data_IF_339651922483
#
_entry.id   IF_339651922483
#
_cell.length_a   1.000
_cell.length_b   1.000
_cell.length_c   1.000
_cell.angle_alpha   90.00
_cell.angle_beta   90.00
_cell.angle_gamma   90.00
#
_symmetry.space_group_name_H-M   'P 1'
#
loop_
_entity.id
_entity.type
_entity.pdbx_description
1 polymer ?
#
# COMPACT_ATOMS: atom_id res chain seq x y z
N UNK A 1 44.72 31.48 -1.31
CA UNK A 1 43.52 30.60 -0.96
C UNK A 1 41.97 30.39 -1.33
N UNK A 2 42.12 29.65 -2.32
CA UNK A 2 41.00 29.29 -3.39
C UNK A 2 41.05 27.90 -3.88
N UNK A 3 40.80 27.04 -3.05
CA UNK A 3 40.35 25.59 -3.14
C UNK A 3 39.46 25.27 -1.86
N UNK A 4 37.91 25.25 -1.97
CA UNK A 4 37.24 24.59 -0.96
C UNK A 4 35.90 24.61 -1.64
N UNK A 5 35.38 25.35 -2.64
CA UNK A 5 33.96 24.99 -2.83
C UNK A 5 33.30 23.76 -3.90
N UNK A 6 33.88 23.20 -4.25
CA UNK A 6 33.70 22.25 -5.77
C UNK A 6 33.95 21.00 -4.94
N UNK A 7 34.29 20.43 -3.88
CA UNK A 7 34.36 19.50 -3.35
C UNK A 7 32.82 19.28 -2.46
N UNK A 8 32.46 20.62 -1.94
CA UNK A 8 30.87 20.65 -1.22
C UNK A 8 29.78 20.01 -2.18
N UNK A 9 29.64 20.96 -2.95
CA UNK A 9 29.19 20.99 -4.12
C UNK A 9 29.04 19.37 -4.61
N UNK A 10 30.03 18.65 -5.16
CA UNK A 10 29.91 17.41 -5.64
C UNK A 10 29.29 16.45 -4.51
N UNK A 11 29.34 16.55 -3.57
CA UNK A 11 28.69 15.31 -2.70
C UNK A 11 27.38 15.84 -1.92
N UNK A 12 26.76 17.30 -2.36
CA UNK A 12 25.36 17.55 -2.48
C UNK A 12 24.74 16.76 -3.60
N UNK A 13 25.50 16.58 -4.91
CA UNK A 13 25.03 16.29 -6.13
C UNK A 13 24.82 15.03 -6.56
N UNK A 14 25.78 14.31 -5.68
CA UNK A 14 26.03 13.02 -5.72
C UNK A 14 24.95 12.09 -4.43
N UNK A 15 24.50 12.73 -3.34
CA UNK A 15 23.52 12.42 -2.45
C UNK A 15 22.13 12.44 -3.18
N UNK A 16 21.84 13.52 -4.31
CA UNK A 16 20.59 13.47 -4.92
C UNK A 16 20.56 12.30 -6.14
N UNK A 17 21.75 12.42 -6.79
CA UNK A 17 21.67 10.61 -7.75
C UNK A 17 21.57 9.57 -7.15
N UNK A 18 22.20 9.32 -5.77
CA UNK A 18 22.14 8.01 -5.10
C UNK A 18 20.96 7.92 -4.38
N UNK A 19 20.00 8.69 -4.17
CA UNK A 19 18.36 8.71 -3.83
C UNK A 19 17.87 8.31 -4.91
N UNK A 20 18.45 8.75 -6.27
CA UNK A 20 17.36 8.01 -7.46
C UNK A 20 17.39 6.78 -7.35
N UNK A 21 18.26 5.95 -7.15
CA UNK A 21 18.48 4.53 -7.61
C UNK A 21 18.35 3.42 -6.23
N UNK A 22 17.77 4.46 -5.15
CA UNK A 22 16.68 3.45 -3.64
C UNK A 22 15.67 4.08 -3.32
N UNK A 23 14.96 5.21 -4.27
CA UNK A 23 13.60 4.89 -4.62
C UNK A 23 12.86 3.87 -5.45
N UNK A 24 13.71 2.89 -5.65
CA UNK A 24 13.44 1.97 -6.88
C UNK A 24 12.36 0.78 -6.83
N UNK A 25 11.95 1.21 -5.52
CA UNK A 25 10.49 0.25 -5.04
C UNK A 25 9.36 0.32 -5.48
N UNK A 26 9.17 1.89 -5.44
CA UNK A 26 7.90 2.35 -4.86
C UNK A 26 6.99 2.00 -6.58
N UNK A 27 8.04 2.73 -7.62
CA UNK A 27 7.65 2.98 -9.25
C UNK A 27 7.88 1.33 -9.64
N UNK A 28 8.51 0.31 -8.78
CA UNK A 28 8.17 -1.03 -9.47
C UNK A 28 6.69 -1.13 -9.60
N UNK A 29 6.06 -0.84 -8.37
CA UNK A 29 4.33 -0.81 -8.72
C UNK A 29 3.87 -0.72 -9.77
N UNK A 30 4.29 0.75 -10.98
CA UNK A 30 3.62 1.14 -11.86
C UNK A 30 4.68 0.40 -13.36
N UNK A 31 5.53 -0.08 -12.73
CA UNK A 31 6.32 -0.46 -14.13
C UNK A 31 5.83 -1.81 -14.39
N UNK A 32 5.24 -2.33 -13.60
CA UNK A 32 4.97 -3.52 -13.51
C UNK A 32 3.06 -3.34 -14.13
N UNK A 33 2.46 -2.81 -14.03
CA UNK A 33 1.09 -2.43 -14.72
C UNK A 33 1.39 -2.02 -16.36
N UNK A 34 2.22 -1.45 -16.83
CA UNK A 34 2.61 -1.60 -18.81
C UNK A 34 2.45 -2.83 -19.25
N UNK A 35 3.59 -3.82 -17.97
CA UNK A 35 3.83 -4.99 -19.16
C UNK A 35 2.49 -6.13 -19.39
N UNK A 36 1.68 -6.09 -18.57
CA UNK A 36 0.17 -6.37 -19.54
C UNK A 36 -1.08 -5.76 -19.68
N UNK A 37 -0.56 -3.93 -20.09
CA UNK A 37 -1.43 -3.08 -20.69
C UNK A 37 -0.46 -4.26 -21.70
N UNK A 38 0.72 -4.09 -22.43
CA UNK A 38 1.44 -3.58 -23.22
C UNK A 38 1.13 -5.63 -23.89
N UNK A 39 1.27 -6.10 -22.98
CA UNK A 39 0.99 -7.95 -23.10
C UNK A 39 -0.73 -8.09 -23.42
N UNK A 40 -1.49 -7.34 -23.12
CA UNK A 40 -2.65 -7.29 -23.64
C UNK A 40 -2.79 -6.31 -25.03
N UNK A 41 -2.20 -5.07 -25.29
CA UNK A 41 -2.50 -4.49 -26.27
C UNK A 41 -1.72 -4.45 -27.76
N UNK A 42 -0.61 -5.38 -27.42
CA UNK A 42 0.96 -5.51 -28.28
C UNK A 42 0.21 -6.78 -29.23
N UNK A 43 -0.96 -7.66 -29.42
CA UNK A 43 -1.27 -8.37 -29.60
C UNK A 43 -2.51 -8.99 -30.15
N UNK A 44 -3.42 -8.40 -29.63
CA UNK A 44 -4.88 -7.95 -30.48
C UNK A 44 -5.76 -7.02 -29.99
N UNK A 45 -5.43 -6.42 -31.24
CA UNK A 45 -6.86 -5.49 -31.86
C UNK A 45 -7.36 -6.42 -32.49
N UNK A 46 -8.35 -7.65 -31.98
CA UNK A 46 -9.11 -8.43 -32.43
C UNK A 46 -10.53 -7.58 -33.64
N UNK A 47 -9.90 -7.83 -34.43
CA UNK A 47 -11.21 -7.27 -35.51
C UNK A 47 -12.26 -8.45 -35.49
N UNK A 48 -13.20 -7.67 -34.46
CA UNK A 48 -14.39 -8.36 -33.89
C UNK A 48 -15.47 -8.43 -35.54
N UNK A 49 -15.36 -7.54 -36.34
CA UNK A 49 -15.82 -7.52 -37.76
C UNK A 49 -14.91 -8.38 -38.60
N UNK A 50 -14.34 -8.79 -38.46
CA UNK A 50 -13.66 -9.81 -39.59
C UNK A 50 -14.01 -11.16 -39.18
N UNK A 51 -14.54 -11.52 -37.79
CA UNK A 51 -14.17 -13.04 -37.30
C UNK A 51 -16.05 -13.17 -37.74
N UNK A 52 -15.75 -13.78 -39.18
CA UNK A 52 -17.23 -14.55 -39.96
C UNK A 52 -16.88 -16.64 -39.36
N UNK A 53 -17.45 -16.42 -38.68
CA UNK A 53 -17.57 -18.19 -38.23
C UNK A 53 -18.67 -18.65 -39.35
N UNK A 54 -17.90 -19.17 -40.12
CA UNK A 54 -18.34 -20.33 -41.41
C UNK A 54 -18.82 -21.84 -40.59
N UNK A 55 -19.86 -21.88 -40.51
CA UNK A 55 -20.94 -23.29 -39.45
C UNK A 55 -21.33 -24.00 -40.53
N UNK A 56 -21.35 -23.58 -41.50
CA UNK A 56 -21.99 -24.53 -42.85
C UNK A 56 -21.43 -26.04 -42.67
N UNK A 57 -20.38 -26.37 -42.30
CA UNK A 57 -19.69 -27.80 -42.34
C UNK A 57 -19.80 -28.52 -40.65
N UNK A 58 -20.44 -27.59 -39.93
CA UNK A 58 -20.79 -27.78 -38.64
C UNK A 58 -21.76 -28.85 -38.49
N UNK A 59 -21.47 -30.13 -38.65
CA UNK A 59 -22.38 -31.41 -38.51
C UNK A 59 -23.04 -31.16 -37.14
N UNK A 60 -24.03 -30.68 -36.48
CA UNK A 60 -24.39 -30.53 -34.97
C UNK A 60 -25.41 -31.40 -34.40
N UNK A 61 -25.87 -32.29 -35.70
CA UNK A 61 -26.32 -33.92 -34.46
C UNK A 61 -25.29 -34.67 -34.45
N UNK A 62 -24.11 -34.65 -34.95
CA UNK A 62 -22.75 -35.32 -34.20
C UNK A 62 -22.51 -34.50 -33.41
N UNK A 63 -22.25 -33.27 -32.78
CA UNK A 63 -21.82 -32.92 -31.59
C UNK A 63 -21.91 -33.86 -30.76
N UNK A 64 -21.21 -34.05 -29.57
CA UNK A 64 -21.41 -34.79 -28.48
C UNK A 64 -21.23 -33.83 -27.32
N UNK A 65 -22.33 -33.39 -26.66
CA UNK A 65 -23.06 -31.96 -25.55
C UNK A 65 -22.12 -32.82 -24.30
N UNK A 66 -22.17 -34.00 -24.13
CA UNK A 66 -21.96 -34.37 -22.89
C UNK A 66 -20.79 -34.85 -22.36
N UNK A 67 -19.66 -34.70 -23.41
CA UNK A 67 -17.70 -34.50 -23.04
C UNK A 67 -18.12 -33.16 -22.71
N UNK A 68 -18.65 -32.25 -22.88
CA UNK A 68 -18.12 -30.77 -23.15
C UNK A 68 -17.97 -30.60 -21.46
N UNK A 69 -19.78 -30.83 -20.83
CA UNK A 69 -19.77 -30.74 -19.09
C UNK A 69 -19.15 -31.66 -18.41
N UNK A 70 -18.45 -32.34 -18.89
CA UNK A 70 -17.74 -33.55 -18.09
C UNK A 70 -16.38 -33.27 -17.33
N UNK A 71 -16.55 -32.50 -16.53
CA UNK A 71 -15.44 -32.10 -15.86
C UNK A 71 -14.52 -32.83 -14.82
N UNK A 72 -13.29 -34.00 -15.24
CA UNK A 72 -12.60 -34.34 -14.51
C UNK A 72 -11.99 -34.33 -13.57
N UNK A 73 -12.58 -34.77 -12.31
CA UNK A 73 -12.01 -34.75 -10.69
C UNK A 73 -10.66 -35.35 -10.84
N UNK A 74 -9.52 -34.48 -10.15
CA UNK A 74 -8.52 -35.26 -10.17
C UNK A 74 -8.00 -36.21 -8.84
N UNK A 75 -7.84 -37.16 -9.03
CA UNK A 75 -7.69 -38.05 -7.77
C UNK A 75 -6.20 -38.05 -7.73
N UNK A 76 -5.89 -37.50 -6.23
CA UNK A 76 -4.87 -37.64 -5.50
C UNK A 76 -3.64 -38.35 -5.63
N UNK A 77 -2.55 -37.73 -5.94
CA UNK A 77 -1.58 -39.02 -6.81
C UNK A 77 -1.06 -38.94 -5.10
N UNK A 78 -0.40 -39.65 -4.35
CA UNK A 78 0.45 -40.21 -3.23
C UNK A 78 2.08 -39.21 -3.51
N UNK A 79 2.29 -38.57 -2.45
CA UNK A 79 3.28 -37.96 -2.03
C UNK A 79 4.66 -38.88 -1.91
N UNK A 80 5.77 -38.88 -2.43
CA UNK A 80 6.79 -39.27 -1.77
C UNK A 80 7.46 -39.01 -0.68
N UNK A 81 8.03 -39.74 0.34
CA UNK A 81 8.88 -39.20 1.48
C UNK A 81 10.09 -39.18 0.91
N UNK A 82 10.44 -37.70 1.58
CA UNK A 82 11.99 -37.69 0.89
C UNK A 82 12.55 -38.33 2.42
N UNK A 83 14.18 -38.74 2.06
CA UNK A 83 14.62 -39.63 3.25
C UNK A 83 15.65 -38.28 3.47
N UNK A 84 15.86 -38.29 4.69
CA UNK A 84 17.22 -37.70 5.44
C UNK A 84 18.53 -38.14 4.79
N UNK A 85 19.27 -37.11 5.32
CA UNK A 85 21.10 -37.71 4.82
C UNK A 85 21.70 -36.39 5.73
N UNK A 86 22.15 -37.11 6.82
CA UNK A 86 23.61 -36.12 7.30
C UNK A 86 23.57 -34.66 7.66
N UNK A 87 23.92 -34.59 8.84
CA UNK A 87 24.55 -33.51 9.61
C UNK A 87 26.15 -33.44 9.42
N UNK A 88 26.49 -32.61 9.30
CA UNK A 88 28.23 -32.54 9.92
C UNK A 88 28.64 -31.11 11.08
N UNK A 89 29.43 -31.26 11.82
CA UNK A 89 29.73 -30.83 13.22
C UNK A 89 29.78 -29.27 13.47
N UNK A 90 30.09 -28.86 14.15
CA UNK A 90 30.61 -27.61 14.58
C UNK A 90 31.97 -27.31 14.29
N UNK A 91 32.33 -26.36 14.27
CA UNK A 91 33.83 -25.36 15.01
C UNK A 91 33.73 -23.72 15.00
N UNK A 92 34.84 -23.32 15.88
CA UNK A 92 34.12 -22.39 16.59
C UNK A 92 35.01 -20.87 15.93
N UNK A 93 34.77 -19.60 16.93
CA UNK A 93 35.46 -18.23 16.32
C UNK A 93 36.98 -18.43 16.84
N UNK A 94 37.76 -16.65 16.49
CA UNK A 94 38.01 -16.28 17.51
C UNK A 94 37.55 -14.93 17.06
N UNK A 95 37.46 -13.92 18.59
CA UNK A 95 37.79 -12.58 19.44
C UNK A 95 39.14 -11.76 18.37
N UNK A 96 38.95 -10.60 18.21
CA UNK A 96 39.38 -9.66 18.65
C UNK A 96 39.00 -8.00 17.91
N UNK A 97 39.19 -7.63 19.12
CA UNK A 97 39.29 -6.29 19.11
C UNK A 97 39.76 -5.26 17.51
N UNK A 98 38.70 -3.90 18.02
CA UNK A 98 39.67 -2.80 18.07
C UNK A 98 38.67 -1.56 18.22
N UNK A 99 38.71 -0.71 19.23
CA UNK A 99 37.73 0.66 19.02
C UNK A 99 38.70 1.65 18.54
N UNK A 100 38.59 2.68 17.53
CA UNK A 100 39.21 3.93 17.90
C UNK A 100 38.38 5.17 18.99
N UNK A 101 38.13 5.71 19.91
CA UNK A 101 38.39 6.81 20.36
C UNK A 101 38.20 7.90 19.76
N UNK A 102 37.09 8.44 19.58
CA UNK A 102 36.85 9.79 19.09
C UNK A 102 36.16 10.32 20.15
N UNK A 103 36.67 11.96 20.92
CA UNK A 103 36.59 13.01 21.85
C UNK A 103 35.13 13.52 21.10
N UNK A 104 34.54 13.76 22.57
CA UNK A 104 33.35 14.52 22.25
C UNK A 104 33.91 15.91 22.76
N UNK A 105 33.43 16.76 22.00
CA UNK A 105 33.85 18.09 22.10
C UNK A 105 32.27 18.89 23.05
N UNK A 106 33.01 19.30 24.09
CA UNK A 106 31.58 20.17 24.72
C UNK A 106 31.11 21.34 23.88
N UNK A 107 29.93 21.54 23.67
CA UNK A 107 29.26 22.88 23.21
C UNK A 107 27.84 23.15 24.12
N UNK A 108 28.24 24.16 24.84
CA UNK A 108 27.79 24.90 25.44
C UNK A 108 26.14 25.66 25.11
N UNK A 109 25.11 24.90 26.02
CA UNK A 109 23.93 25.21 26.32
C UNK A 109 23.76 26.65 26.67
N UNK A 110 22.68 27.28 25.31
CA UNK A 110 22.32 28.41 25.63
C UNK A 110 20.99 28.57 25.90
N UNK A 111 20.87 29.53 26.96
CA UNK A 111 19.69 30.18 27.56
C UNK A 111 18.23 29.79 26.80
N UNK A 112 17.11 29.44 27.83
CA UNK A 112 15.60 29.66 27.52
C UNK A 112 15.33 30.55 27.59
N UNK A 113 13.99 31.52 27.12
CA UNK A 113 13.17 32.06 27.75
C UNK A 113 11.73 31.19 28.43
N UNK A 114 11.27 31.87 29.45
CA UNK A 114 10.13 31.55 29.89
C UNK A 114 8.64 31.93 29.40
N UNK A 115 7.94 30.96 30.31
CA UNK A 115 6.49 30.96 29.99
C UNK A 115 5.33 32.25 29.59
N UNK A 116 4.07 31.78 28.89
CA UNK A 116 3.21 32.22 29.70
C UNK A 116 1.98 32.13 29.52
N UNK A 117 1.56 31.30 30.78
CA UNK A 117 0.20 30.64 31.10
C UNK A 117 -0.90 31.41 31.46
N UNK A 118 -2.49 31.57 30.91
CA UNK A 118 -3.35 32.36 32.04
C UNK A 118 -4.63 31.33 31.06
N UNK A 119 -5.23 30.18 31.23
CA UNK A 119 -6.54 30.44 32.29
C UNK A 119 -7.39 31.68 31.63
N UNK A 120 -8.91 31.28 32.37
CA UNK A 120 -9.77 29.87 32.19
C UNK A 120 -11.31 30.59 31.65
N UNK A 121 -12.48 29.65 31.63
CA UNK A 121 -13.25 29.38 31.74
C UNK A 121 -14.56 29.14 30.21
N UNK A 122 -15.61 28.15 30.39
CA UNK A 122 -16.39 28.03 31.78
C UNK A 122 -17.34 27.04 31.06
N UNK A 123 -17.33 25.84 32.19
CA UNK A 123 -18.81 25.13 31.69
C UNK A 123 -20.28 25.01 30.90
N UNK A 124 -20.71 24.19 30.15
CA UNK A 124 -22.19 23.69 30.22
C UNK A 124 -21.97 22.09 30.15
N UNK A 125 -22.89 21.71 31.58
CA UNK A 125 -23.34 20.22 31.89
C UNK A 125 -24.25 19.79 31.01
N UNK A 126 -23.90 18.38 30.62
CA UNK A 126 -25.16 17.47 30.58
C UNK A 126 -25.32 15.79 30.84
N UNK A 127 -24.72 15.84 32.19
CA UNK A 127 -26.14 15.14 32.33
C UNK A 127 -26.05 13.08 31.92
N UNK A 128 -25.28 12.46 33.27
CA UNK A 128 -24.78 10.92 33.25
C UNK A 128 -26.25 10.65 33.79
N UNK A 129 -26.56 9.26 33.25
CA UNK A 129 -27.56 8.64 34.20
C UNK A 129 -26.96 7.75 34.01
N UNK A 130 -27.26 6.99 35.23
CA UNK A 130 -25.99 6.13 36.11
C UNK A 130 -27.51 4.60 35.62
N UNK A 131 -26.86 3.34 35.22
CA UNK A 131 -27.35 1.81 35.47
C UNK A 131 -26.44 0.80 35.93
N UNK A 132 -25.94 0.63 37.14
CA UNK A 132 -25.26 -0.48 38.25
C UNK A 132 -24.58 -0.88 37.37
N UNK A 133 -22.92 -1.03 37.80
CA UNK A 133 -23.21 -2.65 38.54
C UNK A 133 -22.12 -3.50 37.83
N UNK A 134 -20.74 -4.22 37.66
CA UNK A 134 -20.06 -5.50 37.81
C UNK A 134 -19.04 -5.16 37.73
N UNK A 135 -18.24 -5.19 38.69
CA UNK A 135 -16.56 -5.57 39.25
C UNK A 135 -15.78 -5.80 37.80
N UNK A 136 -14.73 -4.57 38.08
CA UNK A 136 -13.91 -4.37 37.20
C UNK A 136 -12.40 -4.60 37.85
N UNK A 137 -11.88 -6.18 37.78
CA UNK A 137 -10.82 -6.98 38.27
C UNK A 137 -11.20 -7.93 37.03
N UNK A 138 -10.36 -7.63 36.20
CA UNK A 138 -10.06 -9.15 34.96
C UNK A 138 -10.80 -9.74 33.86
N UNK A 139 -10.38 -8.93 33.33
CA UNK A 139 -11.20 -9.24 31.39
C UNK A 139 -10.51 -8.01 30.56
N UNK A 140 -9.01 -8.48 30.46
CA UNK A 140 -8.12 -7.75 29.48
C UNK A 140 -7.57 -9.14 28.54
N UNK A 141 -8.20 -10.06 28.07
CA UNK A 141 -7.80 -11.36 27.57
C UNK A 141 -9.08 -11.99 26.39
N UNK A 142 -10.37 -11.53 26.71
CA UNK A 142 -11.28 -12.12 25.77
C UNK A 142 -11.99 -10.76 24.75
N UNK A 143 -11.48 -9.98 24.88
CA UNK A 143 -12.06 -8.99 24.13
C UNK A 143 -11.30 -8.24 22.59
N UNK A 144 -10.07 -9.44 22.40
CA UNK A 144 -9.76 -9.44 20.72
C UNK A 144 -10.21 -10.14 19.89
N UNK A 145 -11.42 -11.10 20.42
CA UNK A 145 -12.20 -12.40 19.54
C UNK A 145 -13.54 -10.83 19.03
N UNK A 146 -14.34 -9.87 20.00
CA UNK A 146 -15.59 -9.40 19.62
C UNK A 146 -15.20 -8.61 18.41
N UNK A 147 -13.80 -7.44 18.67
CA UNK A 147 -13.50 -6.35 17.98
C UNK A 147 -13.09 -7.04 16.72
N UNK A 148 -13.11 -8.31 16.42
CA UNK A 148 -12.38 -8.55 14.75
C UNK A 148 -13.93 -8.84 14.04
N UNK A 149 -14.84 -9.69 14.92
CA UNK A 149 -16.16 -9.88 14.65
C UNK A 149 -16.66 -8.80 13.91
N UNK A 150 -16.36 -7.78 14.49
CA UNK A 150 -17.40 -6.14 14.11
C UNK A 150 -16.40 -5.94 13.04
N UNK A 151 -15.16 -6.15 12.96
CA UNK A 151 -14.60 -5.57 11.79
C UNK A 151 -14.77 -6.66 10.56
N UNK A 152 -15.15 -7.60 10.39
CA UNK A 152 -15.35 -8.65 9.29
C UNK A 152 -16.65 -8.11 8.90
N UNK A 153 -17.85 -7.33 9.74
CA UNK A 153 -19.01 -7.09 9.49
C UNK A 153 -19.18 -6.65 8.06
N UNK A 154 -20.05 -6.78 7.59
CA UNK A 154 -20.38 -6.38 5.91
C UNK A 154 -19.38 -6.38 4.74
N UNK A 155 -18.23 -7.03 5.39
CA UNK A 155 -16.76 -7.44 4.37
C UNK A 155 -17.68 -7.87 3.26
N UNK A 156 -17.82 -9.38 3.24
CA UNK A 156 -18.36 -9.57 2.27
C UNK A 156 -19.65 -9.15 1.48
N UNK A 157 -20.31 -8.61 1.90
CA UNK A 157 -21.01 -7.76 1.30
C UNK A 157 -20.69 -6.84 0.17
N UNK A 158 -19.82 -5.88 0.56
CA UNK A 158 -18.84 -5.32 0.17
C UNK A 158 -17.68 -5.62 -1.22
N UNK A 159 -17.24 -6.84 -0.87
CA UNK A 159 -16.65 -7.73 -1.45
C UNK A 159 -17.68 -7.92 -2.97
N UNK A 160 -18.04 -8.91 -2.69
CA UNK A 160 -19.29 -9.34 -3.76
C UNK A 160 -19.44 -8.21 -4.38
N UNK A 161 -20.12 -6.94 -4.32
CA UNK A 161 -20.78 -6.18 -4.72
C UNK A 161 -19.52 -5.31 -5.31
N UNK A 162 -18.40 -5.09 -5.07
CA UNK A 162 -17.72 -4.68 -6.16
C UNK A 162 -16.94 -5.43 -7.17
N UNK A 163 -17.21 -6.75 -6.75
CA UNK A 163 -16.26 -8.17 -7.38
C UNK A 163 -15.07 -8.20 -6.91
N UNK A 164 -14.58 -8.28 -6.13
CA UNK A 164 -13.45 -8.74 -5.39
C UNK A 164 -13.58 -10.13 -4.82
N UNK A 165 -12.70 -11.02 -5.44
CA UNK A 165 -12.71 -12.50 -5.65
C UNK A 165 -13.27 -13.57 -4.19
N UNK A 166 -12.50 -12.48 -3.16
CA UNK A 166 -12.64 -13.23 -2.11
C UNK A 166 -12.12 -11.94 -1.03
N UNK A 167 -12.41 -12.34 0.42
CA UNK A 167 -11.93 -11.53 1.63
C UNK A 167 -10.47 -12.04 1.30
N UNK A 168 -9.92 -11.23 1.94
CA UNK A 168 -8.52 -10.75 2.40
C UNK A 168 -8.30 -11.87 3.46
N UNK A 169 -6.48 -12.54 3.59
CA UNK A 169 -6.41 -13.51 4.47
C UNK A 169 -6.87 -12.92 5.98
N UNK A 170 -6.08 -11.64 5.98
CA UNK A 170 -6.19 -11.44 7.11
C UNK A 170 -5.28 -11.53 8.20
N UNK A 171 -4.53 -12.18 8.33
CA UNK A 171 -3.31 -12.79 8.77
C UNK A 171 -3.20 -11.68 10.23
N UNK A 172 -3.40 -11.94 11.42
CA UNK A 172 -2.97 -11.07 12.83
C UNK A 172 -1.83 -11.49 13.09
N UNK A 173 -0.52 -11.47 12.25
CA UNK A 173 1.02 -11.40 13.00
C UNK A 173 1.89 -11.27 11.80
N UNK A 174 3.31 -11.35 11.88
CA UNK A 174 3.83 -10.99 11.00
C UNK A 174 3.82 -12.35 9.92
N UNK A 175 3.48 -11.81 8.83
CA UNK A 175 3.56 -13.10 7.40
C UNK A 175 4.47 -12.46 6.56
N UNK A 176 5.37 -11.91 6.57
CA UNK A 176 6.38 -11.02 6.30
C UNK A 176 5.75 -10.71 5.00
N UNK A 177 4.51 -10.04 5.07
CA UNK A 177 3.93 -8.77 4.02
C UNK A 177 3.02 -8.00 4.82
N UNK A 178 1.55 -7.97 5.05
CA UNK A 178 1.07 -7.40 5.43
C UNK A 178 0.14 -8.25 6.58
N UNK A 179 -0.14 -7.76 7.40
CA UNK A 179 -1.26 -8.11 8.29
C UNK A 179 -1.85 -6.76 9.49
N UNK A 180 -3.02 -7.49 10.31
CA UNK A 180 -3.53 -6.89 10.73
C UNK A 180 -2.77 -6.70 12.29
N UNK A 181 -2.45 -5.54 12.92
CA UNK A 181 -2.02 -5.12 13.59
C UNK A 181 -1.21 -4.36 14.20
N UNK A 182 -0.18 -3.71 15.22
CA UNK A 182 0.67 -2.80 15.81
C UNK A 182 2.01 -3.10 16.00
N UNK A 183 2.24 -4.48 15.78
CA UNK A 183 3.76 -4.98 16.20
C UNK A 183 4.99 -4.90 15.41
N UNK A 184 4.71 -4.11 14.20
CA UNK A 184 5.60 -4.28 13.28
C UNK A 184 6.13 -2.43 13.29
N UNK A 185 7.63 -2.12 13.27
CA UNK A 185 8.07 -0.39 13.04
C UNK A 185 7.41 -0.11 12.16
N UNK A 186 6.72 -1.11 10.70
CA UNK A 186 6.25 -0.37 9.37
C UNK A 186 4.77 -0.21 9.82
N UNK A 187 4.12 0.58 9.94
CA UNK A 187 2.55 0.97 9.96
C UNK A 187 2.26 1.74 9.54
N UNK A 188 0.89 1.69 9.52
CA UNK A 188 -0.38 2.43 9.34
C UNK A 188 -1.89 2.35 9.42
N UNK A 189 -1.91 3.73 10.36
CA UNK A 189 -3.77 3.59 11.10
C UNK A 189 -4.25 4.18 10.24
N UNK A 190 -5.28 3.42 9.97
CA UNK A 190 -6.37 4.06 8.34
C UNK A 190 -7.64 4.66 9.10
N UNK A 191 -8.10 5.50 9.17
CA UNK A 191 -9.37 5.68 9.94
C UNK A 191 -10.30 5.69 8.88
N UNK A 192 -11.73 5.17 8.65
CA UNK A 192 -12.61 6.07 8.07
C UNK A 192 -13.64 7.28 7.90
N UNK A 193 -13.33 8.24 7.72
CA UNK A 193 -13.41 9.91 7.92
C UNK A 193 -14.72 10.01 7.14
N UNK A 194 -15.10 8.94 6.47
CA UNK A 194 -16.71 9.32 5.49
C UNK A 194 -17.67 8.70 6.24
N UNK A 195 -18.80 8.84 5.43
CA UNK A 195 -20.30 8.69 5.80
C UNK A 195 -20.84 7.24 5.80
N UNK A 196 -20.09 6.65 4.83
CA UNK A 196 -20.42 5.28 5.05
C UNK A 196 -19.61 4.35 5.62
N UNK A 197 -20.11 3.02 5.39
CA UNK A 197 -19.05 1.83 5.62
C UNK A 197 -18.44 1.38 4.44
N UNK A 198 -17.26 1.20 4.33
CA UNK A 198 -15.77 0.58 4.01
C UNK A 198 -15.49 -0.48 3.66
N UNK A 199 -14.85 -1.13 3.44
CA UNK A 199 -13.87 -2.37 3.27
C UNK A 199 -12.29 -1.88 2.89
N UNK A 200 -11.64 -1.46 3.95
CA UNK A 200 -10.43 -1.00 3.89
C UNK A 200 -9.70 -2.29 3.20
N UNK A 201 -9.13 -2.74 2.12
CA UNK A 201 -8.53 -3.75 1.26
C UNK A 201 -7.05 -3.05 1.05
N UNK A 202 -6.21 -3.97 1.03
CA UNK A 202 -4.90 -4.02 1.15
C UNK A 202 -4.45 -5.30 0.60
N UNK A 203 -2.96 -5.07 -0.59
CA UNK A 203 -2.63 -6.22 -1.12
C UNK A 203 -1.10 -6.01 -1.01
N UNK A 204 -0.30 -6.65 -1.74
CA UNK A 204 0.98 -6.71 -1.87
C UNK A 204 1.35 -6.62 -3.18
N UNK A 205 2.48 -6.09 -4.00
CA UNK A 205 2.80 -6.80 -4.73
C UNK A 205 3.14 -7.87 -4.74
N UNK A 206 2.37 -8.21 -6.13
CA UNK A 206 2.47 -10.16 -6.71
C UNK A 206 2.96 -10.12 -7.92
N UNK A 207 3.89 -9.77 -8.56
CA UNK A 207 4.24 -9.94 -10.27
C UNK A 207 3.51 -8.52 -10.56
N UNK A 208 2.59 -8.93 -11.69
CA UNK A 208 2.15 -8.17 -12.45
C UNK A 208 0.63 -7.57 -11.79
N UNK A 209 -0.47 -8.42 -11.67
CA UNK A 209 -1.71 -8.92 -11.68
C UNK A 209 -2.02 -8.79 -10.27
N UNK A 210 -0.91 -8.33 -8.77
CA UNK A 210 -1.11 -8.95 -7.58
C UNK A 210 -2.12 -7.78 -7.06
N UNK A 211 -2.54 -6.39 -7.66
CA UNK A 211 -3.47 -5.54 -7.96
C UNK A 211 -4.60 -5.98 -8.69
N UNK A 212 -4.87 -6.99 -9.12
CA UNK A 212 -5.56 -7.02 -9.53
C UNK A 212 -6.71 -8.37 -8.68
N UNK A 213 -7.83 -7.53 -7.98
CA UNK A 213 -8.18 -8.40 -6.66
C UNK A 213 -9.63 -9.15 -7.47
N UNK A 214 -9.85 -9.40 -8.76
CA UNK A 214 -11.03 -9.87 -9.42
C UNK A 214 -10.10 -11.26 -9.22
N UNK A 215 -8.99 -11.65 -9.19
CA UNK A 215 -8.12 -12.87 -9.56
C UNK A 215 -7.50 -13.18 -8.44
N UNK A 216 -6.54 -12.38 -7.97
CA UNK A 216 -5.86 -12.61 -6.52
C UNK A 216 -6.33 -12.09 -5.35
N UNK A 217 -6.75 -12.85 -4.14
CA UNK A 217 -7.06 -12.52 -2.45
C UNK A 217 -6.12 -11.54 -2.33
N UNK A 218 -6.60 -10.80 -1.54
CA UNK A 218 -5.96 -9.42 -0.90
C UNK A 218 -5.28 -10.08 0.25
N UNK A 219 -4.82 -8.93 1.07
CA UNK A 219 -3.63 -9.24 1.90
C UNK A 219 -4.36 -9.25 2.99
N UNK A 220 -5.50 -7.90 2.95
CA UNK A 220 -6.14 -7.14 4.00
C UNK A 220 -7.35 -7.15 3.07
N UNK A 221 -8.84 -7.41 4.18
CA UNK A 221 -9.81 -6.95 3.80
C UNK A 221 -10.84 -6.65 5.27
N UNK A 222 -10.75 -5.52 5.70
CA UNK A 222 -11.13 -5.12 7.08
C UNK A 222 -12.50 -3.67 6.78
N UNK A 223 -13.29 -4.03 7.43
CA UNK A 223 -14.55 -3.52 7.21
C UNK A 223 -14.61 -2.17 8.45
N UNK A 224 -14.91 -1.06 7.57
CA UNK A 224 -14.69 0.29 8.61
C UNK A 224 -16.07 0.91 8.61
N UNK A 225 -16.94 1.12 9.76
CA UNK A 225 -17.84 2.01 9.80
C UNK A 225 -17.58 3.66 9.81
N UNK A 226 -17.87 4.67 9.53
CA UNK A 226 -17.56 5.64 10.01
C UNK A 226 -17.26 6.06 11.06
N UNK A 227 -15.55 6.80 11.00
CA UNK A 227 -15.23 6.87 12.59
C UNK A 227 -14.50 5.88 13.01
N UNK A 228 -14.64 4.68 12.19
CA UNK A 228 -13.50 3.51 12.90
C UNK A 228 -12.09 3.21 12.53
N UNK A 229 -11.58 2.89 13.04
CA UNK A 229 -9.84 2.94 12.83
C UNK A 229 -9.76 1.33 13.01
N UNK A 230 -8.48 1.25 12.00
CA UNK A 230 -7.69 -0.16 12.37
C UNK A 230 -5.93 0.57 11.85
N UNK A 231 -5.32 -0.51 12.66
CA UNK A 231 -4.11 -0.59 12.53
C UNK A 231 -2.86 -1.58 11.51
N UNK A 232 -2.63 -1.71 10.27
CA UNK A 232 -2.01 -2.54 9.40
C UNK A 232 -0.86 -2.58 9.94
N UNK A 233 -0.03 -3.65 9.81
CA UNK A 233 1.47 -3.63 9.98
C UNK A 233 2.07 -3.87 8.62
N UNK A 234 2.92 -3.31 8.44
CA UNK A 234 3.75 -3.92 7.00
C UNK A 234 5.20 -4.40 6.82
N UNK A 235 5.37 -5.32 6.30
CA UNK A 235 6.72 -5.76 6.48
C UNK A 235 7.79 -5.22 5.46
N UNK A 236 8.78 -4.67 6.03
CA UNK A 236 10.26 -3.99 5.33
C UNK A 236 9.87 -4.23 3.82
N UNK A 237 10.39 -3.85 3.24
CA UNK A 237 10.92 -3.76 1.58
C UNK A 237 9.83 -4.32 0.58
N UNK A 238 8.23 -4.35 1.33
CA UNK A 238 7.13 -5.33 0.32
C UNK A 238 6.60 -3.85 -0.11
N UNK A 239 6.50 -3.74 -1.42
CA UNK A 239 5.65 -2.49 -1.73
C UNK A 239 4.08 -3.50 -1.93
N UNK A 240 3.44 -1.98 -1.36
CA UNK A 240 1.99 -2.65 -0.94
C UNK A 240 1.15 -0.96 -0.92
N UNK A 241 0.03 -1.81 -1.76
CA UNK A 241 -1.29 -0.72 -1.37
C UNK A 241 -2.28 -0.88 -1.06
N UNK A 242 -2.75 0.06 -0.50
CA UNK A 242 -4.06 0.23 0.34
C UNK A 242 -5.59 0.85 -0.40
N UNK A 243 -6.51 0.42 -0.92
CA UNK A 243 -7.64 1.12 -0.60
C UNK A 243 -9.07 1.21 -0.36
N UNK A 244 -9.77 2.39 0.16
CA UNK A 244 -11.01 1.97 0.54
C UNK A 244 -12.00 1.20 -0.84
N UNK A 245 -12.67 0.53 -0.25
CA UNK A 245 -13.77 0.17 -1.19
C UNK A 245 -15.15 0.36 -0.74
N UNK A 246 -16.41 0.77 -1.33
CA UNK A 246 -17.50 1.22 -0.44
C UNK A 246 -18.34 0.75 -1.53
N UNK A 247 -19.34 0.24 -1.38
CA UNK A 247 -20.68 -0.61 -2.08
C UNK A 247 -21.17 -0.04 -3.60
N UNK A 248 -20.43 1.43 -3.81
CA UNK A 248 -21.00 1.26 -5.07
C UNK A 248 -19.20 1.56 -5.71
N UNK A 249 -18.37 1.36 -5.23
CA UNK A 249 -16.92 0.83 -6.32
C UNK A 249 -16.97 0.33 -6.82
N UNK A 250 -15.99 0.29 -7.74
CA UNK A 250 -16.15 -0.66 -8.86
C UNK A 250 -14.74 -0.88 -9.35
N UNK A 251 -14.12 -2.09 -9.84
CA UNK A 251 -13.33 -2.92 -10.40
C UNK A 251 -12.80 -2.25 -11.66
N UNK A 252 -11.84 -1.42 -11.65
CA UNK A 252 -11.35 -0.81 -12.85
C UNK A 252 -10.83 -2.13 -13.98
N UNK A 253 -10.73 -1.83 -15.29
CA UNK A 253 -10.59 -2.68 -16.50
C UNK A 253 -9.24 -3.76 -16.25
N UNK A 254 -8.25 -3.31 -15.21
CA UNK A 254 -7.35 -4.42 -15.34
C UNK A 254 -7.45 -5.27 -13.66
N UNK A 255 -9.02 -4.91 -13.14
CA UNK A 255 -9.60 -5.78 -11.76
C UNK A 255 -8.68 -5.17 -10.90
N UNK A 256 -7.89 -4.35 -10.57
CA UNK A 256 -8.30 -3.18 -9.14
C UNK A 256 -9.03 -2.30 -8.84
N UNK A 257 -9.20 -1.78 -7.28
CA UNK A 257 -10.35 -1.10 -7.01
C UNK A 257 -10.24 0.14 -8.06
N UNK A 258 -11.13 0.77 -8.78
CA UNK A 258 -11.28 1.86 -9.45
C UNK A 258 -11.42 2.97 -8.76
N UNK A 259 -10.48 3.23 -7.79
CA UNK A 259 -10.82 4.71 -6.66
C UNK A 259 -8.77 5.17 -6.67
N UNK A 260 -9.06 6.22 -5.33
CA UNK A 260 -7.86 6.60 -4.93
C UNK A 260 -7.06 5.69 -4.49
N UNK A 261 -5.60 5.13 -4.70
CA UNK A 261 -5.02 4.39 -3.92
C UNK A 261 -3.99 5.42 -2.95
N UNK A 262 -4.20 4.52 -1.69
CA UNK A 262 -2.46 5.03 -0.87
C UNK A 262 -1.41 3.69 -1.00
N UNK A 263 -0.80 4.43 -1.69
CA UNK A 263 0.55 3.47 -1.92
C UNK A 263 1.93 3.54 -1.00
N UNK A 264 2.55 2.66 -0.84
CA UNK A 264 3.55 2.25 0.10
C UNK A 264 4.76 1.13 0.05
N UNK A 265 6.25 1.95 -0.14
CA UNK A 265 6.97 0.95 0.37
C UNK A 265 7.63 1.31 1.96
N UNK A 266 7.25 0.30 3.11
CA UNK A 266 8.11 0.96 3.96
C UNK A 266 9.98 0.85 3.76
N UNK A 267 10.50 0.85 4.62
CA UNK A 267 12.57 0.97 4.74
C UNK A 267 12.72 1.80 4.84
N UNK A 268 14.39 1.66 5.10
CA UNK A 268 15.26 2.99 5.18
C UNK A 268 14.94 4.42 4.39
N UNK A 269 14.29 3.70 2.86
CA UNK A 269 14.87 4.30 1.72
C UNK A 269 12.93 4.17 1.25
N UNK A 270 12.34 4.00 2.30
CA UNK A 270 10.93 4.08 1.74
C UNK A 270 10.13 5.23 1.30
N UNK A 271 9.04 5.01 0.29
CA UNK A 271 8.26 6.37 0.39
C UNK A 271 6.51 5.72 0.69
N UNK A 272 5.93 6.80 0.91
CA UNK A 272 4.49 6.20 0.66
C UNK A 272 3.92 7.35 -0.19
N UNK A 273 2.25 7.17 -1.00
CA UNK A 273 1.96 8.35 -1.02
C UNK A 273 0.11 8.21 -1.87
N UNK A 274 -0.43 9.02 -2.18
CA UNK A 274 -1.74 8.78 -2.35
C UNK A 274 -1.88 8.69 -3.88
N UNK A 275 -2.26 8.08 -4.91
CA UNK A 275 -1.92 7.55 -6.32
C UNK A 275 -3.68 8.02 -6.65
N UNK A 276 -3.94 9.10 -7.93
CA UNK A 276 -4.87 9.31 -8.33
C UNK A 276 -5.06 8.55 -9.54
N UNK A 277 -3.89 8.07 -10.25
CA UNK A 277 -3.42 7.71 -11.61
C UNK A 277 -4.83 6.69 -11.70
N UNK A 278 -5.45 5.77 -11.14
CA UNK A 278 -6.51 5.00 -11.54
C UNK A 278 -7.67 5.45 -11.35
N UNK A 279 -7.87 6.77 -10.71
CA UNK A 279 -9.36 7.31 -11.18
C UNK A 279 -9.02 9.02 -10.32
N UNK A 280 -9.24 9.40 -11.79
CA UNK A 280 -8.71 10.98 -11.33
C UNK A 280 -9.75 11.99 -10.84
N UNK A 281 -11.20 11.45 -10.52
CA UNK A 281 -12.18 12.20 -10.36
C UNK A 281 -13.20 12.07 -9.48
N UNK A 282 -13.42 10.95 -9.35
CA UNK A 282 -13.97 10.43 -8.32
C UNK A 282 -13.64 9.43 -7.25
N UNK A 283 -12.36 9.27 -7.02
CA UNK A 283 -11.74 7.96 -6.45
C UNK A 283 -12.03 9.00 -4.94
N UNK A 284 -11.84 8.05 -4.08
CA UNK A 284 -12.42 8.17 -2.54
C UNK A 284 -11.08 9.37 -2.51
N UNK A 285 -11.34 10.72 -0.99
CA UNK A 285 -10.57 11.23 -0.89
C UNK A 285 -9.33 10.64 0.16
N UNK A 286 -8.30 10.88 0.24
CA UNK A 286 -6.97 10.07 0.68
C UNK A 286 -6.26 11.27 1.56
N UNK A 287 -5.83 11.07 2.82
CA UNK A 287 -4.96 11.70 3.28
C UNK A 287 -4.31 11.21 4.04
N UNK A 288 -3.05 11.02 4.32
CA UNK A 288 -1.53 10.34 5.20
C UNK A 288 -0.72 11.52 5.48
N UNK A 289 -0.75 10.79 6.87
CA UNK A 289 0.39 11.88 7.44
C UNK A 289 1.49 10.54 7.95
N UNK A 290 2.80 11.37 7.42
CA UNK A 290 3.87 10.35 8.33
C UNK A 290 5.23 11.54 8.75
N UNK A 291 6.06 10.92 9.33
CA UNK A 291 6.92 11.50 10.02
C UNK A 291 7.90 12.91 9.64
N UNK A 292 7.79 13.27 8.34
CA UNK A 292 8.50 13.99 7.82
C UNK A 292 7.53 14.87 6.71
N UNK A 293 6.39 14.01 5.86
CA UNK A 293 5.49 14.67 5.23
C UNK A 293 4.58 14.07 4.95
N UNK A 294 3.41 14.95 4.49
CA UNK A 294 2.00 14.50 4.43
C UNK A 294 1.75 14.57 2.49
N UNK A 295 1.03 13.08 2.52
CA UNK A 295 0.65 13.23 0.84
C UNK A 295 -0.96 13.01 1.16
N UNK A 296 -1.40 14.00 0.21
CA UNK A 296 -3.11 14.13 0.43
C UNK A 296 -3.29 13.97 -1.15
N UNK A 297 -4.72 14.49 -1.81
CA UNK A 297 -5.04 14.67 -2.84
C UNK A 297 -4.70 15.89 -3.50
N UNK A 298 -4.39 16.33 -3.01
CA UNK A 298 -3.29 18.06 -3.35
C UNK A 298 -1.90 18.16 -3.59
N UNK A 299 -1.08 16.99 -2.32
CA UNK A 299 0.16 17.60 -1.79
C UNK A 299 0.81 15.65 -1.96
N UNK A 300 1.66 16.30 -2.76
CA UNK A 300 2.16 14.55 -2.58
C UNK A 300 1.46 13.31 -3.58
N UNK A 301 1.17 13.62 -4.23
CA UNK A 301 0.03 12.69 -4.77
C UNK A 301 0.95 12.52 -6.58
N UNK A 302 0.15 11.67 -7.03
CA UNK A 302 0.43 10.80 -8.19
C UNK A 302 -0.82 11.16 -9.07
N UNK A 303 -0.75 12.20 -10.04
CA UNK A 303 -1.84 12.31 -11.11
C UNK A 303 -1.11 12.10 -12.36
N UNK A 304 -2.40 12.26 -13.36
CA UNK A 304 -2.28 12.09 -14.88
C UNK A 304 -1.89 13.19 -15.58
N UNK A 305 -1.04 13.00 -16.19
CA UNK A 305 -0.64 14.22 -16.96
C UNK A 305 -1.73 14.79 -17.73
N UNK A 306 -1.37 16.08 -18.13
CA UNK A 306 -2.28 16.54 -19.19
C UNK A 306 -2.41 16.46 -20.73
N UNK A 307 -3.33 15.71 -21.33
CA UNK A 307 -3.43 15.76 -22.70
C UNK A 307 -3.93 16.44 -23.71
N UNK A 308 -3.31 16.79 -24.33
CA UNK A 308 -4.10 18.45 -25.25
C UNK A 308 -5.56 18.93 -24.47
N UNK A 309 -4.95 19.60 -23.46
CA UNK A 309 -5.67 20.16 -22.61
C UNK A 309 -6.70 19.63 -21.72
N UNK A 310 -6.72 18.71 -21.37
CA UNK A 310 -7.50 17.54 -20.73
C UNK A 310 -6.41 16.34 -19.81
N UNK A 311 -6.91 16.25 -18.75
CA UNK A 311 -6.65 15.41 -17.65
C UNK A 311 -7.32 14.10 -17.97
N UNK A 312 -6.66 12.68 -18.34
CA UNK A 312 -7.37 11.38 -18.69
C UNK A 312 -7.98 11.25 -17.19
N UNK A 313 -9.32 10.27 -17.41
CA UNK A 313 -10.09 9.65 -16.17
C UNK A 313 -8.82 8.96 -15.37
N UNK A 314 -7.95 7.81 -16.22
CA UNK A 314 -6.83 7.55 -15.39
C UNK A 314 -5.47 7.15 -16.19
N UNK A 315 -4.69 6.73 -15.84
CA UNK A 315 -3.11 6.86 -16.41
C UNK A 315 -1.92 5.61 -15.61
N UNK A 316 -1.29 5.59 -16.43
CA UNK A 316 -0.18 4.22 -15.51
C UNK A 316 0.73 4.09 -17.06
N UNK A 317 0.82 4.30 -17.86
CA UNK A 317 1.68 3.81 -19.00
C UNK A 317 3.11 5.35 -18.43
N UNK A 318 4.44 4.78 -18.53
CA UNK A 318 5.47 6.01 -18.09
C UNK A 318 5.22 7.23 -19.00
N UNK A 319 5.44 7.66 -18.32
CA UNK A 319 5.19 9.44 -18.61
C UNK A 319 3.77 9.80 -18.66
N UNK A 320 3.05 9.24 -18.49
CA UNK A 320 1.46 9.70 -18.58
C UNK A 320 0.65 10.32 -17.64
N UNK A 321 1.99 10.19 -16.06
CA UNK A 321 1.31 10.94 -14.65
C UNK A 321 2.45 11.40 -14.00
N UNK A 322 2.48 11.88 -12.87
CA UNK A 322 3.63 12.67 -12.51
C UNK A 322 4.09 13.08 -11.21
N UNK A 323 4.16 13.19 -10.28
CA UNK A 323 3.96 13.49 -9.00
C UNK A 323 3.53 14.71 -8.68
N UNK A 324 2.86 15.38 -7.61
CA UNK A 324 2.26 16.78 -7.64
C UNK A 324 3.55 17.74 -7.35
N UNK A 325 4.22 18.65 -7.99
CA UNK A 325 5.15 19.57 -8.38
C UNK A 325 5.48 20.32 -6.51
N UNK A 326 4.54 19.94 -5.69
CA UNK A 326 4.33 20.05 -4.45
C UNK A 326 4.89 19.20 -3.62
N UNK A 327 5.49 17.58 -3.85
CA UNK A 327 6.07 17.18 -3.39
C UNK A 327 7.64 16.91 -3.53
N UNK A 328 8.47 17.67 -2.88
CA UNK A 328 9.70 18.15 -2.97
C UNK A 328 10.82 18.25 -1.35
N UNK A 329 11.60 17.93 -1.59
CA UNK A 329 12.64 17.66 -0.69
C UNK A 329 12.11 19.16 0.80
N UNK A 330 12.13 20.31 0.30
CA UNK A 330 11.85 21.03 1.39
C UNK A 330 10.31 20.61 2.60
N UNK A 331 9.41 19.95 1.58
CA UNK A 331 8.51 19.45 2.45
C UNK A 331 8.45 18.39 3.04
N UNK A 332 9.67 17.20 3.27
CA UNK A 332 10.08 16.08 3.17
C UNK A 332 9.63 15.14 1.81
N UNK A 333 8.96 15.16 0.61
CA UNK A 333 9.04 14.87 -0.01
C UNK A 333 10.08 14.19 -1.23
N UNK A 334 9.51 14.19 -1.97
CA UNK A 334 11.00 13.92 -2.85
C UNK A 334 10.34 13.61 -4.09
N UNK A 335 10.47 13.85 -5.94
CA UNK A 335 10.99 13.61 -6.91
C UNK A 335 11.70 13.19 -7.28
N UNK A 336 11.86 11.33 -7.35
CA UNK A 336 13.09 10.82 -7.92
C UNK A 336 12.74 10.11 -9.00
N UNK A 337 13.53 10.22 -10.11
CA UNK A 337 13.50 9.44 -11.38
C UNK A 337 13.67 7.64 -10.84
N UNK A 338 12.80 6.90 -11.46
CA UNK A 338 12.83 5.83 -11.63
C UNK A 338 13.26 5.39 -13.13
N UNK A 339 14.36 4.63 -13.07
CA UNK A 339 15.28 4.07 -14.20
C UNK A 339 14.19 2.76 -14.85
N UNK A 340 13.93 1.99 -14.10
CA UNK A 340 12.96 0.85 -14.40
C UNK A 340 11.80 0.88 -15.31
N UNK A 341 11.05 2.63 -15.16
CA UNK A 341 9.55 3.21 -15.16
C UNK A 341 10.08 3.99 -16.27
N UNK A 342 11.76 4.66 -16.23
CA UNK A 342 11.24 5.67 -16.91
C UNK A 342 10.60 7.01 -16.93
N UNK A 343 10.15 7.18 -15.50
CA UNK A 343 9.37 7.90 -15.01
C UNK A 343 9.35 8.75 -13.77
N UNK A 344 9.23 8.94 -13.05
CA UNK A 344 8.56 9.89 -11.78
C UNK A 344 8.84 8.76 -10.61
N UNK A 345 9.31 8.44 -9.82
CA UNK A 345 9.55 7.97 -8.49
C UNK A 345 9.73 8.68 -7.19
N UNK A 346 9.53 8.08 -6.32
CA UNK A 346 9.50 8.98 -4.95
C UNK A 346 8.00 8.77 -4.22
N UNK A 347 7.93 9.91 -3.97
CA UNK A 347 6.14 10.45 -3.01
C UNK A 347 6.78 10.61 -1.20
N UNK A 348 6.35 10.53 -0.83
CA UNK A 348 6.50 11.26 0.78
C UNK A 348 7.33 10.35 1.76
N UNK A 349 8.70 11.15 2.09
CA UNK A 349 9.86 10.54 2.74
C UNK A 349 9.14 9.76 3.81
N UNK A 350 10.24 8.78 4.48
CA UNK A 350 10.06 8.38 6.25
C UNK A 350 10.80 8.11 6.83
N UNK A 351 10.59 8.02 8.14
CA UNK A 351 11.70 7.29 9.14
C UNK A 351 12.98 6.17 8.65
N UNK A 352 13.75 6.16 9.37
CA UNK A 352 14.92 5.78 8.53
C UNK A 352 15.21 4.14 9.16
N UNK A 353 14.43 3.83 10.36
CA UNK A 353 14.26 3.04 10.84
C UNK A 353 12.71 2.27 11.69
N UNK A 354 11.79 3.23 11.80
CA UNK A 354 10.34 2.67 11.80
C UNK A 354 9.45 3.91 11.26
N UNK A 355 8.26 4.48 11.08
CA UNK A 355 7.41 5.12 10.16
C UNK A 355 5.86 4.66 10.96
N UNK A 356 5.27 5.41 11.25
CA UNK A 356 4.32 5.12 11.72
C UNK A 356 2.72 6.09 10.82
N UNK A 357 2.04 5.68 9.61
CA UNK A 357 1.92 6.77 8.96
C UNK A 357 -0.27 7.16 9.46
N UNK A 358 -0.60 8.02 9.38
CA UNK A 358 -1.97 7.96 10.00
C UNK A 358 -2.16 8.32 8.22
N UNK A 359 -3.50 7.60 8.03
CA UNK A 359 -4.09 7.36 7.28
C UNK A 359 -5.53 7.85 7.01
N UNK A 360 -6.47 8.83 6.83
CA UNK A 360 -8.07 8.68 6.63
C UNK A 360 -8.37 8.64 5.41
N UNK A 361 -9.29 8.52 4.61
CA UNK A 361 -10.08 8.29 3.95
C UNK A 361 -11.44 8.59 3.97
N UNK A 362 -12.11 9.11 3.07
CA UNK A 362 -14.00 9.69 3.20
C UNK A 362 -14.21 9.21 1.38
#
# INVERSE_FOLDING_TARGET
MRYSSALVLSTLAIGQAAAANHHNRHASFHARRQQAEAKRSAANDVNWDGVAYDLKDVDWDKVNWSSVFASPTPTPAAQATPSSTAQPKTEAAPTSSAEPIVKAQEVKTSAAPSSTQAATSSAAAATTTQSSGGSLVGDLIGDIGDVVSDLLEGVQDICNAVGIKSIGVNDKSNNGGIWVGDDSNWKAEFTNDGTEDAVLVCWKANGFDGMSLNVHQPAISVGLKPGQKTVISFAENVPSACAPAFKHTKLAYFGGLDTTWWEVTFGQYGAFDVSRNVNMFTGANISSVGSKCTSSMTQCVFTCNEVNGKTPASCGEPGSYDLSKDCKAENGGGQGYDSVMQGVGGGCAMGSDKEFVKVSFS
#
